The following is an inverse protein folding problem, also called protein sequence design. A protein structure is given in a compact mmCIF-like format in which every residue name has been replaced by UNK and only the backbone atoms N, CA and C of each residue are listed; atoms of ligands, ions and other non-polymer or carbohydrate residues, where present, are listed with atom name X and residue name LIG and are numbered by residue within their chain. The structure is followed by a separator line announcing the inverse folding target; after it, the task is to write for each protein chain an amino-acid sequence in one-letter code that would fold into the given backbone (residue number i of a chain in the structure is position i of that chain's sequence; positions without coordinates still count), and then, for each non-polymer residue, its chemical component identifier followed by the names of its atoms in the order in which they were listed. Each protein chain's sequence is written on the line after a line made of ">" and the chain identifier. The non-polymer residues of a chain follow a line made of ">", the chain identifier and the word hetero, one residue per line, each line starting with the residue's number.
data_IF_099550386577
#
_entry.id   IF_099550386577
#
_cell.length_a   1.000
_cell.length_b   1.000
_cell.length_c   1.000
_cell.angle_alpha   90.00
_cell.angle_beta   90.00
_cell.angle_gamma   90.00
#
_symmetry.space_group_name_H-M   'P 1'
#
loop_
_entity.id
_entity.type
_entity.pdbx_description
1 polymer ?
#
# COMPACT_ATOMS: atom_id res chain seq x y z
N UNK A 1 -5.26 1.25 10.96
CA UNK A 1 -5.13 -0.36 10.81
C UNK A 1 -4.38 -0.28 8.99
N UNK A 2 -3.62 -0.90 8.83
CA UNK A 2 -3.89 -1.88 7.29
C UNK A 2 -3.62 -3.26 7.31
N UNK A 3 -3.83 -3.72 6.17
CA UNK A 3 -3.75 -5.21 6.03
C UNK A 3 -3.60 -5.72 4.74
N UNK A 4 -2.73 -6.64 4.74
CA UNK A 4 -1.40 -6.76 3.19
C UNK A 4 -1.64 -9.18 3.32
N UNK A 5 -2.03 -9.57 2.17
CA UNK A 5 -2.30 -10.60 1.61
C UNK A 5 -1.37 -10.97 1.03
N UNK A 6 -1.07 -12.58 0.70
CA UNK A 6 -0.23 -13.33 -0.12
C UNK A 6 -1.42 -13.63 -0.98
N UNK A 7 -0.84 -13.20 -2.55
CA UNK A 7 -1.78 -13.77 -3.70
C UNK A 7 -0.83 -14.08 -5.09
N UNK A 8 -0.92 -15.52 -5.27
CA UNK A 8 -0.19 -16.27 -5.58
C UNK A 8 1.31 -15.27 -6.07
N UNK A 9 1.92 -15.02 -6.89
CA UNK A 9 3.28 -14.30 -7.50
C UNK A 9 3.30 -12.99 -7.24
N UNK A 10 2.21 -12.11 -6.44
CA UNK A 10 2.62 -10.99 -5.65
C UNK A 10 1.77 -10.97 -3.97
N UNK A 11 2.00 -9.83 -3.54
CA UNK A 11 1.31 -9.47 -2.45
C UNK A 11 0.62 -7.98 -2.39
N UNK A 12 -0.79 -8.39 -2.09
CA UNK A 12 -1.42 -7.41 -2.41
C UNK A 12 -1.88 -6.41 -1.03
N UNK A 13 -1.69 -5.07 -1.30
CA UNK A 13 -1.66 -4.08 -0.19
C UNK A 13 -2.93 -3.89 -0.13
N UNK A 14 -4.14 -4.18 0.72
CA UNK A 14 -5.03 -4.33 1.21
C UNK A 14 -5.91 -2.79 1.55
N UNK A 15 -6.62 -2.46 2.76
CA UNK A 15 -7.26 -1.63 3.27
C UNK A 15 -6.08 -0.77 4.08
N UNK A 16 -5.97 0.19 3.84
CA UNK A 16 -4.91 1.26 4.82
C UNK A 16 -6.06 2.55 5.11
N UNK A 17 -6.40 2.48 6.72
CA UNK A 17 -7.34 3.36 7.00
C UNK A 17 -6.15 4.44 8.75
N UNK A 18 -6.23 5.83 8.30
CA UNK A 18 -5.94 6.37 9.77
C UNK A 18 -7.27 7.22 9.75
N UNK A 19 -7.35 7.88 11.00
CA UNK A 19 -8.71 8.29 11.53
C UNK A 19 -7.96 9.71 11.25
N UNK A 20 -8.91 10.87 11.01
CA UNK A 20 -8.84 11.58 9.86
C UNK A 20 -8.36 12.90 10.92
N UNK A 21 -8.48 12.71 12.47
CA UNK A 21 -7.74 13.94 13.00
C UNK A 21 -6.08 13.55 13.08
N UNK A 22 -5.84 11.64 12.80
CA UNK A 22 -4.13 11.94 12.61
C UNK A 22 -3.46 11.89 11.24
N UNK A 23 -4.54 12.01 10.15
CA UNK A 23 -3.88 12.33 9.06
C UNK A 23 -2.54 13.58 8.98
N UNK A 24 -1.39 13.28 8.09
CA UNK A 24 -0.91 14.37 7.69
C UNK A 24 0.26 14.49 8.35
N UNK A 25 0.33 12.90 8.83
CA UNK A 25 2.01 12.34 10.26
C UNK A 25 2.64 10.97 9.27
N UNK A 26 2.17 10.88 8.74
CA UNK A 26 3.09 9.72 7.96
C UNK A 26 2.67 8.70 8.34
N UNK A 27 1.67 8.32 9.35
CA UNK A 27 0.79 7.28 10.25
C UNK A 27 0.50 6.18 8.88
N UNK A 28 -0.09 6.14 7.66
CA UNK A 28 -0.50 5.19 6.63
C UNK A 28 0.69 4.68 6.09
N UNK A 29 2.27 5.65 5.82
CA UNK A 29 3.23 5.05 5.03
C UNK A 29 4.13 4.26 5.90
N UNK A 30 3.96 4.47 7.43
CA UNK A 30 4.60 3.77 8.35
C UNK A 30 4.34 2.73 8.33
N UNK A 31 2.95 1.58 8.50
CA UNK A 31 1.56 1.05 8.19
C UNK A 31 1.96 0.17 7.45
N UNK A 32 2.00 0.66 5.60
CA UNK A 32 2.68 0.43 4.79
C UNK A 32 3.79 -0.15 4.19
N UNK A 33 5.06 0.35 5.26
CA UNK A 33 5.84 -0.01 5.19
C UNK A 33 6.52 -1.39 6.14
N UNK A 34 5.53 -1.44 6.81
CA UNK A 34 5.65 -2.90 7.42
C UNK A 34 5.35 -3.67 6.81
N UNK A 35 4.06 -3.72 6.33
CA UNK A 35 3.27 -4.22 4.85
C UNK A 35 4.08 -4.87 3.86
N UNK A 36 4.96 -3.71 3.54
CA UNK A 36 6.33 -4.30 2.30
C UNK A 36 7.28 -4.99 3.02
N UNK A 37 7.42 -4.82 4.24
CA UNK A 37 8.48 -5.63 4.90
C UNK A 37 8.27 -7.56 5.08
N UNK A 38 6.80 -7.77 5.31
CA UNK A 38 5.96 -8.71 5.01
C UNK A 38 6.11 -9.36 3.57
N UNK A 39 5.54 -8.68 2.27
CA UNK A 39 6.28 -8.80 1.25
C UNK A 39 7.56 -9.32 0.91
N UNK A 40 8.72 -8.99 1.10
CA UNK A 40 9.84 -9.36 1.52
C UNK A 40 9.92 -10.87 2.01
N UNK A 41 9.28 -10.67 3.33
CA UNK A 41 9.88 -11.96 3.89
C UNK A 41 8.60 -13.24 3.13
N UNK A 42 7.66 -13.12 2.07
CA UNK A 42 7.33 -14.04 1.95
C UNK A 42 7.73 -14.09 0.12
N UNK A 43 8.86 -13.79 0.15
CA UNK A 43 9.53 -13.91 -1.00
C UNK A 43 9.05 -12.99 -2.55
N UNK A 44 8.09 -12.16 -2.33
CA UNK A 44 7.32 -11.77 -3.34
C UNK A 44 7.82 -10.12 -3.60
N UNK A 45 8.20 -10.68 -5.23
CA UNK A 45 8.99 -9.63 -6.21
C UNK A 45 7.90 -8.39 -6.52
N UNK A 46 6.83 -8.50 -6.46
CA UNK A 46 5.83 -7.63 -6.65
C UNK A 46 4.65 -7.00 -5.40
N UNK A 47 4.34 -5.86 -5.70
CA UNK A 47 3.56 -5.53 -4.39
C UNK A 47 2.14 -4.61 -5.17
N UNK A 48 0.75 -5.22 -5.14
CA UNK A 48 0.34 -4.65 -5.75
C UNK A 48 -1.08 -4.17 -4.76
N UNK A 49 -1.64 -2.75 -5.39
CA UNK A 49 -2.70 -2.06 -4.90
C UNK A 49 -3.71 -1.73 -5.91
N UNK A 50 -5.17 -1.57 -5.27
CA UNK A 50 -5.92 -0.40 -6.46
C UNK A 50 -6.57 0.68 -5.76
N UNK A 51 -7.15 1.59 -6.28
CA UNK A 51 -7.91 2.55 -5.53
C UNK A 51 -8.70 2.90 -6.32
N UNK A 52 -9.73 3.51 -6.29
CA UNK A 52 -10.84 4.03 -6.93
C UNK A 52 -9.67 5.48 -7.44
N UNK A 53 -10.16 5.70 -9.20
CA UNK A 53 -9.57 6.63 -9.53
C UNK A 53 -9.58 8.19 -9.11
N UNK A 54 -10.31 8.54 -8.52
CA UNK A 54 -10.76 9.87 -8.18
C UNK A 54 -10.45 10.14 -6.33
N UNK A 55 -9.66 8.65 -5.96
CA UNK A 55 -8.57 9.02 -4.40
C UNK A 55 -7.03 9.60 -4.65
N UNK A 56 -7.14 10.37 -5.32
CA UNK A 56 -5.95 11.23 -5.71
C UNK A 56 -5.10 10.96 -4.19
N UNK A 57 -5.71 11.31 -3.01
CA UNK A 57 -4.76 11.28 -1.62
C UNK A 57 -4.24 9.99 -1.23
N UNK A 58 -5.05 8.64 -1.59
CA UNK A 58 -4.16 7.17 -1.86
C UNK A 58 -2.97 7.25 -3.04
N UNK A 59 -3.77 7.82 -3.65
CA UNK A 59 -2.41 7.74 -5.44
C UNK A 59 -1.75 8.20 -5.07
N UNK A 60 -1.12 9.34 -4.66
CA UNK A 60 -0.16 10.18 -4.16
C UNK A 60 0.67 9.70 -3.87
N UNK A 61 0.37 8.62 -1.80
CA UNK A 61 0.96 8.42 -1.48
C UNK A 61 1.63 7.37 -1.66
N UNK A 62 1.05 6.50 -2.59
CA UNK A 62 1.26 4.97 -3.00
C UNK A 62 2.62 5.74 -4.08
N UNK A 63 2.58 6.75 -5.02
CA UNK A 63 3.38 6.96 -5.96
C UNK A 63 4.71 7.60 -5.00
N UNK A 64 4.57 8.44 -3.78
CA UNK A 64 5.72 8.59 -2.96
C UNK A 64 6.70 7.34 -2.48
N UNK A 65 5.73 6.04 -2.37
CA UNK A 65 6.08 4.54 -1.78
C UNK A 65 6.91 4.15 -3.30
N UNK A 66 7.34 4.33 -4.13
CA UNK A 66 7.52 4.14 -5.45
C UNK A 66 6.35 3.04 -6.01
N UNK A 67 5.35 2.89 -6.01
CA UNK A 67 4.24 2.40 -6.72
C UNK A 67 4.06 2.91 -7.63
N UNK A 68 3.76 2.48 -9.11
CA UNK A 68 3.73 2.43 -10.18
C UNK A 68 2.26 2.07 -11.12
N UNK A 69 1.66 2.94 -11.80
CA UNK A 69 0.30 2.62 -12.55
C UNK A 69 1.01 0.97 -13.23
N UNK A 70 -0.29 0.20 -13.04
CA UNK A 70 -0.41 -1.49 -13.51
C UNK A 70 0.10 -1.09 -15.33
N UNK A 71 1.10 -2.02 -15.72
CA UNK A 71 0.71 -2.33 -16.94
C UNK A 71 0.55 -3.53 -17.28
N UNK A 72 -0.58 -3.35 -18.22
CA UNK A 72 -1.62 -4.63 -18.60
C UNK A 72 -0.78 -5.51 -19.49
#
# INVERSE_FOLDING_TARGET
>A
MAATSVHGDFVFNEMTGVRAGYRGRGIAIAMKTLGLEFAKRCGAATVRTFHHPANASAIAMNRRMGFVDAQD
#
